data_IF_941040002061
#
_entry.id   IF_941040002061
#
_cell.length_a   1.000
_cell.length_b   1.000
_cell.length_c   1.000
_cell.angle_alpha   90.00
_cell.angle_beta   90.00
_cell.angle_gamma   90.00
#
_symmetry.space_group_name_H-M   'P 1'
#
loop_
_entity.id
_entity.type
_entity.pdbx_description
1 polymer ?
#
# COMPACT_ATOMS: atom_id res chain seq x y z
N UNK A 1 17.11 -5.18 8.47
CA UNK A 1 15.79 -4.72 8.78
C UNK A 1 14.89 -4.76 7.58
N UNK A 2 13.91 -5.37 8.08
CA UNK A 2 13.32 -6.01 6.91
C UNK A 2 12.31 -4.96 6.27
N UNK A 3 13.04 -4.30 4.99
CA UNK A 3 11.93 -2.87 3.90
C UNK A 3 10.45 -3.31 3.93
N UNK A 4 9.75 -2.45 4.73
CA UNK A 4 8.24 -2.76 4.48
C UNK A 4 7.70 -1.38 3.55
N UNK A 5 8.40 -1.84 1.79
CA UNK A 5 7.53 -1.09 1.00
C UNK A 5 6.32 -1.29 1.17
N UNK A 6 4.99 -0.97 0.20
CA UNK A 6 3.57 -1.01 -0.25
C UNK A 6 3.56 -2.83 -0.51
N UNK A 7 2.79 -3.44 0.63
CA UNK A 7 2.13 -4.56 -0.08
C UNK A 7 1.63 -4.75 -1.11
N UNK A 8 1.99 -5.81 -2.29
CA UNK A 8 1.81 -5.87 -3.33
C UNK A 8 -0.29 -5.77 -4.07
N UNK A 9 -0.44 -6.51 -2.30
CA UNK A 9 -2.19 -6.70 -2.44
C UNK A 9 -2.35 -5.04 -2.24
N UNK A 10 -2.12 -4.08 -2.15
CA UNK A 10 -2.06 -2.59 -2.24
C UNK A 10 -1.52 -1.84 -3.33
N UNK A 11 -1.26 -2.81 -4.48
CA UNK A 11 -1.22 -1.88 -5.55
C UNK A 11 -2.56 -2.03 -6.30
N UNK A 12 -2.46 -1.27 -7.30
CA UNK A 12 -3.82 -1.42 -8.17
C UNK A 12 -3.76 -2.78 -8.95
N UNK A 13 -5.04 -3.80 -8.63
CA UNK A 13 -4.93 -4.98 -9.44
C UNK A 13 -4.46 -5.32 -10.77
N UNK A 14 -3.52 -6.17 -10.64
CA UNK A 14 -2.73 -6.67 -11.74
C UNK A 14 -2.37 -8.21 -11.74
N UNK A 15 -1.98 -8.27 -13.59
CA UNK A 15 -1.83 -9.75 -13.75
C UNK A 15 -3.12 -10.30 -14.44
N UNK A 16 -3.22 -11.63 -14.99
CA UNK A 16 -3.94 -12.07 -16.03
C UNK A 16 -5.17 -12.30 -15.75
N UNK A 17 -5.41 -11.85 -14.17
CA UNK A 17 -7.11 -12.17 -13.26
C UNK A 17 -7.32 -10.91 -13.39
N UNK A 18 -6.66 -9.92 -13.53
CA UNK A 18 -7.01 -8.64 -13.31
C UNK A 18 -7.35 -7.85 -14.76
N UNK A 19 -6.86 -8.74 -15.75
CA UNK A 19 -7.49 -8.53 -17.52
C UNK A 19 -5.71 -7.75 -17.47
N UNK A 20 -4.37 -8.11 -17.36
CA UNK A 20 -3.88 -7.01 -17.64
C UNK A 20 -2.93 -8.10 -19.13
N UNK A 21 -2.66 -7.29 -20.10
CA UNK A 21 -1.40 -8.18 -21.20
C UNK A 21 0.15 -8.73 -20.31
N UNK A 22 0.15 -9.90 -20.45
CA UNK A 22 1.55 -10.14 -20.34
C UNK A 22 2.41 -9.48 -21.42
N UNK A 23 3.51 -8.92 -20.74
CA UNK A 23 4.81 -8.27 -21.81
C UNK A 23 5.70 -9.73 -22.13
N UNK A 24 6.23 -9.40 -23.55
CA UNK A 24 7.38 -11.07 -23.79
C UNK A 24 8.05 -11.09 -22.98
N UNK A 25 8.84 -12.48 -22.74
CA UNK A 25 9.96 -12.34 -22.12
C UNK A 25 11.16 -11.93 -22.93
N UNK A 26 11.97 -11.09 -22.34
CA UNK A 26 12.45 -10.72 -23.49
C UNK A 26 14.10 -9.33 -22.44
N UNK A 27 14.60 -8.67 -22.99
CA UNK A 27 15.84 -8.13 -22.52
C UNK A 27 15.77 -7.00 -23.31
N UNK A 28 16.00 -6.11 -23.06
CA UNK A 28 16.30 -4.42 -23.69
C UNK A 28 15.35 -4.15 -24.95
N UNK A 29 14.06 -4.49 -24.56
CA UNK A 29 12.93 -4.40 -25.45
C UNK A 29 11.61 -3.71 -24.84
N UNK A 30 11.02 -3.21 -25.74
CA UNK A 30 9.37 -2.30 -25.67
C UNK A 30 8.21 -3.10 -26.45
N UNK A 31 7.32 -2.32 -25.67
CA UNK A 31 6.32 -2.91 -26.39
C UNK A 31 5.23 -1.70 -26.83
N UNK A 32 5.11 -1.20 -27.36
CA UNK A 32 4.13 0.30 -28.11
C UNK A 32 3.08 0.08 -27.88
N UNK A 33 2.11 1.18 -27.05
CA UNK A 33 0.59 1.10 -26.89
C UNK A 33 0.10 2.17 -27.22
N UNK A 34 -1.14 2.28 -28.10
CA UNK A 34 -1.88 3.42 -28.10
C UNK A 34 -3.09 3.76 -26.92
N UNK A 35 -2.84 4.74 -26.89
CA UNK A 35 -4.04 4.96 -25.25
C UNK A 35 -5.49 5.63 -26.10
N UNK A 36 -6.57 5.37 -25.22
CA UNK A 36 -7.68 5.35 -25.80
C UNK A 36 -8.25 6.78 -25.38
N UNK A 37 -7.15 7.21 -24.01
CA UNK A 37 -7.17 8.86 -23.67
C UNK A 37 -6.05 9.32 -23.61
N UNK A 38 -5.65 10.81 -24.35
CA UNK A 38 -4.49 11.39 -24.52
C UNK A 38 -4.39 11.24 -23.35
N UNK A 39 -2.83 11.30 -22.30
CA UNK A 39 -2.30 11.71 -21.22
C UNK A 39 -1.37 12.95 -21.24
N UNK A 40 -2.04 13.34 -20.24
CA UNK A 40 -1.07 15.00 -20.06
C UNK A 40 0.46 14.53 -19.60
N UNK A 41 1.12 15.17 -19.92
CA UNK A 41 2.70 14.95 -19.32
C UNK A 41 3.82 16.27 -19.93
N UNK A 42 4.29 17.02 -19.38
CA UNK A 42 5.05 18.23 -19.16
C UNK A 42 4.37 19.38 -20.11
N UNK A 43 3.24 19.68 -20.46
CA UNK A 43 2.17 20.41 -20.63
C UNK A 43 2.24 19.69 -22.56
N UNK A 44 2.64 18.76 -22.88
CA UNK A 44 2.12 17.92 -24.11
C UNK A 44 1.32 17.06 -23.97
N UNK A 45 0.45 16.53 -24.98
CA UNK A 45 -0.66 15.45 -24.81
C UNK A 45 -0.20 14.11 -25.79
N UNK A 46 0.08 13.22 -24.83
CA UNK A 46 0.45 11.91 -25.32
C UNK A 46 -0.66 11.05 -25.87
N UNK A 47 -0.97 10.62 -27.26
CA UNK A 47 -1.84 9.39 -27.39
C UNK A 47 -0.90 7.94 -27.65
N UNK A 48 0.07 7.86 -27.33
CA UNK A 48 0.82 6.68 -27.33
C UNK A 48 2.18 6.29 -26.16
N UNK A 49 2.43 5.31 -25.67
CA UNK A 49 3.45 5.20 -24.83
C UNK A 49 4.19 3.97 -25.73
N UNK A 50 5.26 3.70 -24.58
CA UNK A 50 6.16 2.67 -24.82
C UNK A 50 6.21 1.84 -23.28
N UNK A 51 6.08 0.64 -23.31
CA UNK A 51 6.54 -0.05 -21.81
C UNK A 51 7.64 -0.78 -21.91
N UNK A 52 8.82 -0.52 -21.34
CA UNK A 52 9.80 -0.62 -20.83
C UNK A 52 10.30 -2.09 -20.44
N UNK A 53 10.98 -3.09 -21.00
CA UNK A 53 11.72 -4.27 -20.03
C UNK A 53 12.79 -3.40 -18.72
N UNK A 54 13.36 -2.86 -18.90
CA UNK A 54 14.28 -1.59 -18.15
C UNK A 54 13.71 -1.17 -17.15
N UNK A 55 12.53 -0.89 -16.76
CA UNK A 55 11.78 -0.47 -15.84
C UNK A 55 11.35 1.08 -15.93
N UNK A 56 10.82 1.67 -17.09
CA UNK A 56 10.64 2.64 -17.59
C UNK A 56 9.03 2.27 -18.59
N UNK A 57 8.95 4.01 -18.76
CA UNK A 57 7.36 4.62 -19.81
C UNK A 57 7.92 5.28 -20.66
N UNK A 58 7.78 5.37 -21.43
CA UNK A 58 8.87 6.85 -22.68
C UNK A 58 7.35 6.91 -23.49
N UNK A 59 7.58 8.08 -24.19
CA UNK A 59 6.53 8.78 -24.88
C UNK A 59 6.71 9.25 -26.13
N UNK A 60 8.21 9.36 -26.89
CA UNK A 60 8.88 9.67 -27.99
C UNK A 60 8.91 8.55 -28.70
N UNK A 61 9.51 8.05 -28.48
CA UNK A 61 10.09 6.42 -28.61
C UNK A 61 10.44 5.26 -27.80
N UNK A 62 10.29 4.28 -28.22
CA UNK A 62 10.89 3.14 -27.49
C UNK A 62 12.30 2.82 -27.22
N UNK A 63 12.99 2.82 -26.17
CA UNK A 63 14.45 3.06 -26.06
C UNK A 63 15.31 1.78 -25.61
N UNK A 64 16.41 1.61 -25.58
CA UNK A 64 16.91 0.12 -25.87
C UNK A 64 18.37 0.16 -24.70
N UNK A 65 18.26 1.61 -24.19
CA UNK A 65 19.84 1.51 -23.50
C UNK A 65 19.60 0.73 -21.77
N UNK A 66 20.77 -0.31 -22.22
CA UNK A 66 21.18 -0.97 -21.58
C UNK A 66 21.16 0.30 -19.88
N UNK A 67 22.39 1.16 -19.95
CA UNK A 67 22.29 2.02 -19.02
C UNK A 67 21.45 3.58 -19.40
N UNK A 68 20.95 3.40 -18.23
CA UNK A 68 20.22 4.81 -17.88
C UNK A 68 20.71 6.13 -18.02
N UNK A 69 20.65 7.22 -19.28
CA UNK A 69 20.86 8.43 -19.07
C UNK A 69 20.97 9.04 -17.52
N UNK A 70 21.45 9.94 -16.97
CA UNK A 70 20.89 10.90 -16.30
C UNK A 70 20.23 12.23 -16.76
N UNK A 71 18.79 12.03 -15.83
CA UNK A 71 18.35 13.39 -15.78
C UNK A 71 18.40 14.63 -15.17
N UNK A 72 18.53 16.07 -16.37
CA UNK A 72 17.76 16.07 -17.48
C UNK A 72 18.61 15.62 -18.59
N UNK A 73 17.79 14.70 -19.43
CA UNK A 73 18.70 15.32 -20.71
C UNK A 73 17.37 15.34 -22.11
N UNK A 74 18.34 15.63 -23.37
CA UNK A 74 17.61 16.01 -24.46
C UNK A 74 17.01 14.76 -25.65
N UNK A 75 17.35 13.38 -24.86
CA UNK A 75 17.26 11.98 -25.94
C UNK A 75 15.46 11.70 -25.56
N UNK A 76 15.21 11.33 -24.38
CA UNK A 76 14.12 10.89 -24.27
C UNK A 76 12.91 11.81 -23.07
N UNK A 77 11.73 11.39 -23.92
CA UNK A 77 10.60 11.70 -23.03
C UNK A 77 9.70 10.28 -21.99
N UNK A 78 9.96 10.83 -20.67
CA UNK A 78 10.04 9.13 -20.12
C UNK A 78 9.66 9.42 -18.44
N UNK A 79 8.86 8.38 -17.92
CA UNK A 79 8.28 8.25 -16.66
C UNK A 79 9.24 6.72 -16.34
N UNK A 80 10.30 6.99 -14.86
CA UNK A 80 11.02 6.13 -14.91
C UNK A 80 10.57 5.78 -13.08
N UNK A 81 10.02 4.70 -12.96
CA UNK A 81 9.82 4.41 -11.20
C UNK A 81 11.51 3.44 -10.81
N UNK A 82 11.93 3.00 -12.23
CA UNK A 82 13.16 2.73 -11.90
C UNK A 82 13.89 1.70 -13.46
N UNK A 83 14.56 2.64 -13.62
CA UNK A 83 15.48 2.37 -15.19
C UNK A 83 16.33 1.58 -14.43
N UNK A 84 16.66 0.44 -14.62
CA UNK A 84 17.84 -0.22 -15.11
C UNK A 84 17.87 -1.54 -15.92
N UNK A 85 19.31 -2.00 -15.82
CA UNK A 85 19.41 -3.19 -16.39
C UNK A 85 18.39 -4.46 -16.27
N UNK A 86 17.11 -4.49 -16.69
CA UNK A 86 16.49 -5.50 -16.47
C UNK A 86 16.48 -6.70 -17.24
N UNK A 87 16.74 -8.16 -16.83
CA UNK A 87 16.13 -9.41 -17.88
C UNK A 87 15.24 -10.41 -17.71
N UNK A 88 14.13 -9.98 -18.45
CA UNK A 88 12.85 -11.22 -17.98
C UNK A 88 12.62 -12.16 -19.19
N UNK A 89 13.81 -12.34 -19.43
CA UNK A 89 13.84 -13.94 -20.43
C UNK A 89 13.96 -15.17 -19.16
N UNK A 90 14.61 -15.06 -17.88
CA UNK A 90 14.36 -16.75 -16.68
C UNK A 90 13.39 -16.12 -16.29
N UNK A 91 13.09 -15.40 -15.61
CA UNK A 91 12.01 -14.69 -14.38
C UNK A 91 11.94 -13.42 -14.60
N UNK A 92 10.85 -13.00 -13.79
CA UNK A 92 9.48 -11.98 -13.70
C UNK A 92 9.02 -11.50 -14.70
N UNK A 93 7.69 -10.67 -14.57
CA UNK A 93 6.88 -10.71 -15.59
C UNK A 93 6.51 -8.72 -15.64
N UNK A 94 6.29 -8.62 -16.59
CA UNK A 94 5.67 -7.47 -16.66
C UNK A 94 4.40 -7.33 -17.34
N UNK A 95 3.57 -6.39 -16.15
CA UNK A 95 1.69 -6.58 -17.04
C UNK A 95 1.47 -5.54 -17.16
N UNK A 96 0.67 -4.89 -18.21
CA UNK A 96 0.38 -3.62 -18.05
C UNK A 96 -1.27 -3.49 -18.58
N UNK A 97 -2.08 -2.32 -18.19
CA UNK A 97 -3.75 -2.82 -18.91
C UNK A 97 -3.79 -0.95 -18.82
N UNK A 98 -4.48 -0.86 -19.90
CA UNK A 98 -5.59 0.66 -19.56
C UNK A 98 -6.76 0.50 -18.29
N UNK A 99 -7.16 1.28 -18.30
CA UNK A 99 -7.89 1.20 -17.25
C UNK A 99 -9.50 2.31 -17.61
N UNK A 100 -10.39 1.80 -17.53
CA UNK A 100 -11.67 2.83 -17.88
C UNK A 100 -12.70 2.55 -16.89
N UNK A 101 -12.51 1.09 -15.97
CA UNK A 101 -13.43 0.73 -15.14
C UNK A 101 -13.72 1.35 -13.59
N UNK A 102 -15.16 1.90 -13.46
CA UNK A 102 -15.67 2.89 -12.82
C UNK A 102 -14.85 2.87 -11.06
N UNK A 103 -14.72 1.44 -10.63
CA UNK A 103 -14.61 0.90 -9.33
C UNK A 103 -12.76 1.22 -8.88
N UNK A 104 -12.34 0.45 -10.20
CA UNK A 104 -10.95 0.77 -10.25
C UNK A 104 -10.06 2.85 -10.11
N UNK A 105 -10.91 3.38 -10.66
CA UNK A 105 -10.86 4.78 -11.29
C UNK A 105 -10.73 5.32 -9.86
N UNK A 106 -12.68 5.30 -8.86
CA UNK A 106 -12.61 5.80 -7.74
C UNK A 106 -11.73 4.92 -6.71
N UNK A 107 -10.97 4.32 -6.62
CA UNK A 107 -9.85 4.00 -5.87
C UNK A 107 -8.63 4.68 -5.73
N UNK A 108 -8.23 5.29 -7.09
CA UNK A 108 -7.07 5.57 -7.62
C UNK A 108 -7.58 7.31 -7.61
N UNK A 109 -8.72 8.00 -7.97
CA UNK A 109 -8.74 9.10 -7.25
C UNK A 109 -9.14 8.74 -5.63
N UNK A 110 -9.76 8.56 -4.95
CA UNK A 110 -9.61 8.70 -3.24
C UNK A 110 -8.00 8.70 -2.80
N UNK A 111 -6.93 7.94 -3.06
CA UNK A 111 -5.92 7.91 -3.13
C UNK A 111 -4.87 9.39 -3.39
N UNK A 112 -5.34 10.13 -4.87
CA UNK A 112 -4.66 11.13 -5.17
C UNK A 112 -5.68 12.28 -4.47
N UNK A 113 -6.83 12.05 -3.58
CA UNK A 113 -7.17 13.14 -3.21
C UNK A 113 -7.13 13.07 -1.05
N UNK A 114 -6.98 11.88 -0.95
CA UNK A 114 -6.43 11.84 0.16
C UNK A 114 -4.97 12.35 0.63
N UNK A 115 -4.45 12.04 -0.17
CA UNK A 115 -2.53 12.95 -0.33
C UNK A 115 -2.45 13.77 -0.67
N UNK A 116 -4.02 14.90 -1.58
CA UNK A 116 -3.69 15.68 -2.18
C UNK A 116 -4.76 17.00 -2.44
N UNK A 117 -5.62 17.14 -1.40
CA UNK A 117 -6.94 17.40 -0.48
C UNK A 117 -6.86 18.67 -1.51
N UNK A 118 -5.77 19.42 -2.04
CA UNK A 118 -6.15 20.53 -3.00
C UNK A 118 -6.90 20.06 -4.73
N UNK A 119 -6.86 18.90 -4.58
CA UNK A 119 -7.23 18.51 -6.06
C UNK A 119 -8.83 17.59 -5.71
N UNK A 120 -9.49 17.93 -4.66
CA UNK A 120 -10.51 17.75 -4.22
C UNK A 120 -11.71 17.40 -5.25
N UNK A 121 -11.56 17.91 -6.42
CA UNK A 121 -12.75 17.91 -7.61
C UNK A 121 -11.55 17.19 -8.72
N UNK A 122 -10.67 16.40 -8.64
CA UNK A 122 -9.91 15.57 -9.36
C UNK A 122 -11.24 14.50 -9.83
N UNK A 123 -11.27 13.65 -10.87
CA UNK A 123 -11.98 12.66 -11.41
C UNK A 123 -11.47 12.22 -12.26
N UNK A 124 -10.57 11.14 -12.42
CA UNK A 124 -9.90 10.37 -13.38
C UNK A 124 -11.17 9.31 -14.28
N UNK A 125 -11.28 10.04 -15.83
CA UNK A 125 -11.97 9.05 -16.37
C UNK A 125 -10.83 8.03 -17.13
N UNK A 126 -9.56 7.76 -16.92
CA UNK A 126 -8.71 7.08 -17.61
C UNK A 126 -7.17 6.70 -16.43
N UNK A 127 -7.03 6.05 -16.52
CA UNK A 127 -5.70 4.74 -16.17
C UNK A 127 -4.95 4.31 -17.00
N UNK A 128 -3.57 4.10 -16.97
CA UNK A 128 -2.51 2.99 -16.85
C UNK A 128 -1.88 2.61 -16.11
N UNK A 129 -1.53 1.07 -16.02
CA UNK A 129 -0.90 0.63 -14.87
C UNK A 129 0.24 -0.46 -15.79
N UNK A 130 1.03 -0.41 -15.12
CA UNK A 130 2.10 -1.13 -15.44
C UNK A 130 3.01 -1.70 -14.23
N UNK A 131 3.31 -2.88 -13.90
CA UNK A 131 3.61 -3.77 -12.73
C UNK A 131 5.15 -4.96 -13.59
N UNK A 132 5.89 -3.98 -13.21
CA UNK A 132 7.51 -5.05 -12.85
C UNK A 132 7.37 -6.24 -11.96
N UNK A 133 6.68 -6.96 -12.23
CA UNK A 133 6.97 -8.19 -10.87
C UNK A 133 7.79 -9.11 -10.65
N UNK A 134 8.79 -9.14 -9.80
CA UNK A 134 9.69 -9.61 -9.23
C UNK A 134 10.94 -10.04 -10.49
N UNK A 135 11.24 -8.87 -11.17
CA UNK A 135 12.38 -8.72 -12.03
C UNK A 135 13.27 -8.76 -11.13
N UNK A 136 14.41 -9.62 -11.95
CA UNK A 136 15.84 -9.30 -11.84
C UNK A 136 16.67 -8.39 -12.40
N UNK A 137 17.99 -8.56 -11.66
CA UNK A 137 19.09 -7.67 -12.70
C UNK A 137 19.66 -8.51 -13.48
N UNK A 138 20.11 -8.21 -15.23
CA UNK A 138 21.03 -8.87 -16.08
C UNK A 138 21.97 -9.21 -15.43
N UNK A 139 21.60 -10.44 -16.20
CA UNK A 139 23.40 -11.46 -15.44
C UNK A 139 23.69 -12.14 -14.09
N UNK A 140 22.59 -11.50 -13.25
CA UNK A 140 22.85 -12.36 -11.81
C UNK A 140 22.93 -13.91 -12.04
N UNK A 141 23.88 -14.51 -11.72
CA UNK A 141 24.31 -16.05 -11.32
C UNK A 141 22.86 -16.58 -11.62
N UNK A 142 22.31 -17.99 -12.55
CA UNK A 142 21.18 -18.61 -12.71
C UNK A 142 21.11 -19.47 -11.61
N UNK A 143 21.35 -19.52 -9.91
CA UNK A 143 21.91 -20.17 -9.16
C UNK A 143 20.43 -19.89 -8.28
N UNK A 144 20.18 -20.56 -7.48
CA UNK A 144 18.59 -20.51 -6.48
C UNK A 144 18.36 -19.19 -6.07
N UNK A 145 19.03 -18.36 -6.01
CA UNK A 145 18.50 -16.98 -5.01
C UNK A 145 19.02 -16.17 -5.59
N UNK A 146 17.98 -15.72 -6.31
CA UNK A 146 17.36 -14.47 -7.67
C UNK A 146 16.80 -13.55 -6.71
N UNK A 147 17.68 -12.60 -6.28
CA UNK A 147 17.48 -11.25 -5.91
C UNK A 147 16.59 -10.68 -6.87
N UNK A 148 14.68 -9.71 -6.22
CA UNK A 148 13.96 -9.77 -7.40
C UNK A 148 13.41 -8.35 -6.53
N UNK A 149 13.30 -7.43 -7.69
CA UNK A 149 12.58 -6.17 -7.76
C UNK A 149 11.14 -6.27 -7.61
N UNK A 150 10.03 -5.90 -7.04
CA UNK A 150 8.53 -5.50 -7.68
C UNK A 150 8.57 -3.82 -7.63
N UNK A 151 7.96 -3.38 -8.56
CA UNK A 151 7.62 -2.05 -8.33
C UNK A 151 5.98 -1.77 -9.39
N UNK A 152 5.02 -0.95 -9.23
CA UNK A 152 4.52 -0.44 -10.35
C UNK A 152 4.29 0.74 -10.70
N UNK A 153 3.71 1.17 -11.76
CA UNK A 153 3.48 2.89 -12.23
C UNK A 153 1.97 2.76 -12.51
N UNK A 154 1.18 3.79 -12.02
CA UNK A 154 0.00 3.79 -12.33
C UNK A 154 0.06 5.93 -13.31
N UNK A 155 -0.41 5.25 -14.90
CA UNK A 155 -0.87 6.97 -14.65
C UNK A 155 -2.08 7.20 -15.22
N UNK A 156 -2.44 8.41 -14.49
CA UNK A 156 -4.01 8.80 -14.62
C UNK A 156 -4.37 10.01 -15.15
N UNK A 157 -5.29 10.00 -15.95
CA UNK A 157 -6.02 11.73 -16.33
C UNK A 157 -7.85 12.22 -16.22
N UNK A 158 -7.66 13.08 -16.13
CA UNK A 158 -9.40 13.61 -16.42
C UNK A 158 -9.34 14.36 -18.04
N UNK A 159 -8.39 13.92 -18.41
CA UNK A 159 -7.96 14.74 -19.89
C UNK A 159 -7.50 15.73 -19.76
N UNK A 160 -7.35 17.03 -18.31
CA UNK A 160 -7.02 18.23 -18.24
C UNK A 160 -5.08 18.17 -17.38
N UNK A 161 -6.14 17.52 -15.94
CA UNK A 161 -4.71 16.94 -15.42
C UNK A 161 -4.28 15.82 -15.30
N UNK A 162 -3.46 15.52 -14.92
CA UNK A 162 -2.71 14.34 -14.45
C UNK A 162 -1.63 13.85 -13.38
N UNK A 163 -1.64 12.70 -13.14
CA UNK A 163 -1.17 11.94 -11.62
C UNK A 163 -0.50 10.84 -12.27
N UNK A 164 0.63 11.00 -11.56
CA UNK A 164 1.66 9.44 -11.67
C UNK A 164 1.93 8.47 -10.31
N UNK A 165 1.44 7.70 -10.39
CA UNK A 165 1.66 6.74 -8.89
C UNK A 165 3.15 6.27 -8.95
N UNK A 166 3.92 6.39 -8.13
CA UNK A 166 4.49 4.91 -7.87
C UNK A 166 4.40 3.93 -6.65
N UNK A 167 4.15 2.74 -7.06
CA UNK A 167 4.26 1.65 -5.69
C UNK A 167 5.37 1.02 -5.72
N UNK A 168 6.40 0.76 -4.58
CA UNK A 168 7.49 -0.25 -4.94
C UNK A 168 7.04 -1.02 -3.08
N UNK A 169 7.07 -2.35 -3.37
CA UNK A 169 6.98 -3.53 -2.45
C UNK A 169 8.48 -3.64 -2.01
N UNK A 170 9.09 -3.73 -2.82
CA UNK A 170 10.53 -4.21 -2.69
C UNK A 170 11.77 -3.82 -3.91
N UNK A 171 12.87 -3.30 -3.62
CA UNK A 171 14.01 -2.72 -3.92
C UNK A 171 15.09 -3.88 -3.62
N UNK A 172 15.62 -4.16 -4.08
CA UNK A 172 16.80 -5.18 -3.23
C UNK A 172 18.02 -5.55 -3.79
N UNK A 173 17.76 -5.24 -5.05
CA UNK A 173 19.38 -4.23 -6.31
C UNK A 173 19.13 -3.38 -6.59
N UNK A 174 20.08 -2.96 -7.57
CA UNK A 174 20.16 -1.32 -8.43
C UNK A 174 21.82 -1.57 -8.81
N UNK A 175 21.77 -0.57 -10.00
CA UNK A 175 22.96 -0.84 -10.43
C UNK A 175 23.53 0.38 -10.36
N UNK A 176 24.54 0.95 -10.79
CA UNK A 176 25.03 2.63 -10.32
C UNK A 176 24.45 2.95 -11.57
N UNK A 177 24.15 3.38 -12.86
CA UNK A 177 23.24 3.83 -13.89
C UNK A 177 21.86 3.64 -13.25
N UNK A 178 21.30 3.24 -12.17
CA UNK A 178 20.04 2.93 -12.27
C UNK A 178 18.76 4.45 -11.95
N UNK A 179 18.38 4.98 -12.57
CA UNK A 179 17.53 6.00 -12.71
C UNK A 179 16.00 6.33 -12.01
N UNK A 180 15.71 7.08 -11.44
CA UNK A 180 14.26 6.80 -11.02
C UNK A 180 13.86 8.87 -10.99
N UNK A 181 12.75 8.68 -11.65
CA UNK A 181 11.88 10.21 -11.85
C UNK A 181 11.65 10.07 -13.23
N UNK A 182 11.33 11.24 -13.39
CA UNK A 182 10.32 12.17 -14.97
C UNK A 182 11.70 13.14 -15.61
N UNK A 183 11.62 12.94 -17.04
CA UNK A 183 12.10 13.32 -18.26
C UNK A 183 11.42 14.08 -19.10
N UNK A 184 11.76 15.64 -19.38
CA UNK A 184 10.93 15.67 -20.88
C UNK A 184 11.47 16.16 -21.79
N UNK A 185 12.40 15.42 -21.77
CA UNK A 185 13.31 15.33 -23.15
C UNK A 185 13.66 16.59 -23.95
N UNK A 186 14.00 17.42 -23.06
CA UNK A 186 13.96 19.11 -23.63
C UNK A 186 15.94 19.48 -22.97
N UNK A 187 16.03 18.44 -22.09
CA UNK A 187 17.51 19.24 -21.31
C UNK A 187 17.28 20.04 -20.76
N UNK A 188 15.72 20.49 -19.94
CA UNK A 188 15.71 21.19 -18.90
C UNK A 188 14.62 21.13 -17.97
N UNK A 189 13.28 20.74 -18.46
CA UNK A 189 12.00 19.89 -17.17
C UNK A 189 12.35 18.43 -17.00
N UNK A 190 12.82 18.29 -15.59
CA UNK A 190 12.58 16.75 -15.44
C UNK A 190 12.41 16.78 -13.65
N UNK A 191 12.50 15.57 -13.01
CA UNK A 191 12.61 15.70 -11.91
C UNK A 191 13.08 14.13 -11.38
N UNK A 192 14.06 14.21 -10.31
CA UNK A 192 14.93 12.98 -10.34
C UNK A 192 14.03 12.60 -8.20
N UNK A 193 14.20 11.13 -8.10
CA UNK A 193 13.77 10.91 -6.99
C UNK A 193 14.86 10.33 -6.50
N UNK A 194 15.04 10.18 -4.80
CA UNK A 194 15.76 10.58 -4.24
C UNK A 194 16.76 9.28 -4.48
N UNK A 195 18.43 9.73 -4.03
CA UNK A 195 19.20 8.35 -4.22
C UNK A 195 19.17 8.12 -5.98
N UNK A 196 18.68 8.22 -6.99
CA UNK A 196 19.24 7.91 -8.30
C UNK A 196 20.76 8.02 -8.62
N UNK A 197 21.00 7.27 -9.55
CA UNK A 197 22.42 6.78 -9.61
C UNK A 197 23.61 6.69 -8.13
N UNK A 198 22.66 5.83 -7.50
CA UNK A 198 23.31 5.51 -6.28
C UNK A 198 22.50 4.04 -5.63
N UNK A 199 22.97 3.54 -4.48
CA UNK A 199 22.60 2.37 -3.86
C UNK A 199 21.32 2.96 -3.24
N UNK A 200 21.63 4.10 -2.56
CA UNK A 200 20.47 4.61 -1.75
C UNK A 200 19.06 4.64 -2.77
N UNK A 201 18.47 4.57 -4.01
CA UNK A 201 17.85 4.43 -4.87
C UNK A 201 16.54 3.36 -4.40
N UNK A 202 17.35 2.47 -3.62
CA UNK A 202 16.69 1.35 -2.89
C UNK A 202 15.90 1.83 -1.64
N UNK A 203 15.99 3.02 -0.98
CA UNK A 203 15.11 2.98 0.32
C UNK A 203 14.16 4.23 -0.17
N UNK A 204 13.96 3.98 -1.86
CA UNK A 204 12.73 4.68 -2.58
C UNK A 204 11.14 3.36 -1.42
N UNK A 205 11.36 2.76 -1.24
CA UNK A 205 10.48 1.99 -0.32
C UNK A 205 10.44 1.89 0.76
N UNK A 206 11.17 2.82 1.92
CA UNK A 206 11.24 3.15 2.65
C UNK A 206 10.81 4.57 3.11
N UNK A 207 11.04 5.47 1.85
CA UNK A 207 10.74 6.97 2.10
C UNK A 207 9.44 7.24 1.10
N UNK A 208 8.88 8.67 1.33
CA UNK A 208 7.72 9.01 0.26
C UNK A 208 7.20 9.81 0.51
N UNK A 209 6.90 11.19 -0.28
CA UNK A 209 6.60 12.22 -0.83
C UNK A 209 4.81 12.47 -0.19
N UNK A 210 4.20 11.45 -0.18
CA UNK A 210 2.72 11.47 0.68
C UNK A 210 2.97 10.59 2.03
N UNK A 211 4.51 10.27 2.49
CA UNK A 211 4.50 10.14 3.79
C UNK A 211 3.87 8.51 4.37
N UNK A 212 3.30 7.78 3.05
CA UNK A 212 3.55 6.28 2.95
C UNK A 212 4.55 5.68 2.53
N UNK A 213 5.00 4.97 3.24
CA UNK A 213 6.48 4.30 2.48
C UNK A 213 6.35 3.24 1.45
N UNK A 214 7.19 3.60 0.96
CA UNK A 214 7.03 2.85 -0.90
C UNK A 214 5.75 3.70 -1.95
N UNK A 215 5.29 4.94 -1.47
CA UNK A 215 4.16 5.00 -2.04
C UNK A 215 4.71 6.66 -2.68
N UNK A 216 4.55 7.16 -3.88
CA UNK A 216 4.60 8.35 -4.31
C UNK A 216 3.68 9.19 -5.01
N UNK A 217 3.23 9.95 -4.96
CA UNK A 217 2.31 10.69 -6.15
C UNK A 217 2.85 12.14 -6.30
N UNK A 218 2.32 12.27 -7.46
CA UNK A 218 2.99 13.44 -8.34
C UNK A 218 2.21 13.84 -9.86
N UNK A 219 1.76 15.26 -9.55
CA UNK A 219 1.23 15.95 -11.11
C UNK A 219 2.08 16.11 -11.98
N UNK A 220 1.55 15.70 -12.72
CA UNK A 220 2.64 15.38 -14.11
C UNK A 220 2.11 16.46 -15.23
N UNK A 221 0.70 17.18 -15.17
CA UNK A 221 0.70 17.64 -17.22
C UNK A 221 1.32 19.27 -17.22
N UNK A 222 1.89 19.70 -15.61
CA UNK A 222 2.02 21.11 -15.91
C UNK A 222 3.64 21.19 -16.38
N UNK A 223 4.02 22.64 -16.28
CA UNK A 223 5.58 22.36 -16.86
C UNK A 223 6.70 21.85 -16.08
N UNK A 224 6.24 21.68 -15.06
CA UNK A 224 7.20 21.37 -13.87
C UNK A 224 6.31 19.84 -12.81
N UNK A 225 7.34 19.01 -12.85
CA UNK A 225 6.15 18.08 -11.56
C UNK A 225 6.09 18.50 -10.49
N UNK A 226 5.18 18.54 -10.21
CA UNK A 226 4.45 19.01 -8.48
C UNK A 226 4.86 17.72 -7.54
N UNK A 227 6.16 17.98 -7.04
CA UNK A 227 6.39 17.04 -5.72
C UNK A 227 5.27 17.78 -4.63
N UNK A 228 4.52 16.34 -3.87
CA UNK A 228 3.76 17.27 -3.14
C UNK A 228 4.17 16.77 -1.97
N UNK A 229 5.64 16.71 -1.79
CA UNK A 229 6.32 16.86 -0.52
C UNK A 229 7.17 18.53 -0.07
N UNK A 230 6.62 19.33 -1.00
CA UNK A 230 7.40 20.74 -1.28
C UNK A 230 6.25 21.43 -2.04
N UNK A 231 5.30 21.94 -1.03
CA UNK A 231 3.96 22.88 -0.71
C UNK A 231 4.55 24.36 -0.49
N UNK A 232 4.48 25.53 -1.28
CA UNK A 232 4.82 27.03 -0.99
C UNK A 232 3.61 27.54 -0.37
N UNK A 233 2.03 26.61 -0.22
CA UNK A 233 0.97 27.33 0.29
C UNK A 233 0.73 27.18 1.69
N UNK A 234 1.86 27.04 2.68
CA UNK A 234 1.82 26.91 4.13
C UNK A 234 0.81 25.27 4.82
N UNK A 235 1.16 24.92 4.03
CA UNK A 235 -0.03 23.28 4.07
C UNK A 235 0.86 22.42 4.60
N UNK A 236 0.93 21.73 5.56
CA UNK A 236 1.73 20.53 6.47
C UNK A 236 0.59 19.55 6.42
N UNK A 237 1.39 17.89 6.19
CA UNK A 237 0.63 16.71 6.39
C UNK A 237 1.36 16.05 7.46
N UNK A 238 0.44 15.46 8.01
CA UNK A 238 1.07 14.45 9.05
C UNK A 238 0.38 13.08 8.91
N UNK A 239 1.60 11.90 8.74
CA UNK A 239 1.00 10.91 8.62
C UNK A 239 2.03 9.73 9.77
N UNK A 240 1.02 8.79 10.52
CA UNK A 240 -0.17 8.64 10.25
C UNK A 240 -1.25 10.20 11.06
N UNK A 241 -2.53 10.35 10.48
CA UNK A 241 -3.48 11.60 11.02
C UNK A 241 -3.85 11.14 12.40
N UNK A 242 -4.49 9.67 12.96
CA UNK A 242 -4.71 9.01 13.76
C UNK A 242 -4.02 8.75 14.77
N UNK A 243 -4.21 8.81 15.93
CA UNK A 243 -3.04 8.88 16.98
C UNK A 243 -3.54 8.63 18.84
N UNK A 244 -3.02 7.94 18.95
CA UNK A 244 -3.27 6.83 20.65
C UNK A 244 -3.38 8.36 21.32
N UNK A 245 -4.33 8.79 22.30
CA UNK A 245 -3.89 9.96 23.44
C UNK A 245 -2.96 9.44 24.26
N UNK A 246 -2.29 8.33 24.21
CA UNK A 246 -1.20 8.08 25.06
C UNK A 246 0.42 8.30 24.46
N UNK A 247 0.04 9.19 23.14
CA UNK A 247 1.21 9.10 22.38
C UNK A 247 2.18 8.05 22.33
N UNK A 248 3.11 8.23 21.78
CA UNK A 248 4.26 6.85 21.00
C UNK A 248 4.28 6.79 19.65
N UNK A 249 3.65 7.09 18.76
CA UNK A 249 3.65 6.98 17.33
C UNK A 249 4.53 8.03 17.02
N UNK A 250 5.40 7.17 15.93
CA UNK A 250 6.12 8.28 15.27
C UNK A 250 5.53 8.82 13.96
N UNK A 251 5.44 10.24 13.67
CA UNK A 251 4.67 10.47 12.80
C UNK A 251 5.30 11.48 11.25
N UNK A 252 5.31 10.99 10.66
CA UNK A 252 6.05 11.98 9.13
C UNK A 252 5.19 13.12 9.32
N UNK A 253 6.09 14.36 8.74
CA UNK A 253 5.46 15.66 9.04
C UNK A 253 6.15 15.91 7.05
N UNK A 254 5.29 16.28 6.47
CA UNK A 254 5.47 16.84 4.69
C UNK A 254 4.59 17.55 4.53
N UNK A 255 4.65 18.07 3.34
CA UNK A 255 4.81 19.55 2.63
C UNK A 255 5.47 20.72 2.56
N UNK A 256 5.82 21.00 3.60
CA UNK A 256 7.42 21.85 3.56
C UNK A 256 8.71 21.35 3.19
N UNK A 257 9.86 22.14 2.77
CA UNK A 257 10.95 21.77 1.97
C UNK A 257 11.59 21.72 3.75
N UNK A 258 12.90 20.95 3.71
CA UNK A 258 13.62 20.61 4.62
C UNK A 258 15.20 20.80 3.95
N UNK A 259 16.02 21.89 5.09
CA UNK A 259 17.08 21.31 4.52
C UNK A 259 17.94 21.08 6.17
N UNK A 260 18.59 20.13 5.92
CA UNK A 260 19.80 19.66 6.84
C UNK A 260 19.68 20.41 8.21
N UNK A 261 20.36 21.65 8.04
CA UNK A 261 20.21 22.76 8.98
C UNK A 261 19.54 23.48 9.70
N UNK A 262 18.08 22.92 9.03
CA UNK A 262 16.72 23.84 9.58
C UNK A 262 16.48 23.48 11.48
N UNK A 263 16.16 24.40 12.07
CA UNK A 263 15.49 24.31 13.36
C UNK A 263 14.09 23.98 13.45
N UNK A 264 14.04 22.58 13.13
CA UNK A 264 12.31 22.50 13.44
C UNK A 264 12.16 21.91 14.26
N UNK A 265 10.62 22.48 14.59
CA UNK A 265 9.81 21.95 16.22
C UNK A 265 8.62 22.02 15.90
N UNK A 266 7.57 21.45 16.97
CA UNK A 266 6.17 21.63 16.91
C UNK A 266 5.55 22.29 17.48
N UNK A 267 4.70 22.77 17.87
CA UNK A 267 3.20 23.36 18.68
C UNK A 267 1.98 22.26 18.53
N UNK A 268 1.57 21.46 19.11
CA UNK A 268 0.51 20.68 19.63
C UNK A 268 0.14 20.83 20.76
N UNK A 269 -1.33 21.21 20.25
CA UNK A 269 -2.40 21.84 21.12
C UNK A 269 -1.88 22.89 22.02
N UNK A 270 -1.39 22.16 23.08
CA UNK A 270 -0.40 23.32 24.60
C UNK A 270 0.87 22.77 24.45
N UNK A 271 1.18 21.77 24.08
CA UNK A 271 2.60 21.45 24.19
C UNK A 271 3.38 22.06 22.98
N UNK A 272 4.28 22.35 23.19
CA UNK A 272 5.44 23.87 22.78
C UNK A 272 6.79 22.76 22.75
N UNK A 273 7.78 23.06 21.80
CA UNK A 273 8.85 23.13 21.40
C UNK A 273 8.96 20.63 21.67
N UNK A 274 8.02 20.37 20.67
CA UNK A 274 8.39 18.94 20.37
C UNK A 274 8.92 19.07 18.74
N UNK A 275 10.18 18.68 19.53
CA UNK A 275 11.38 17.66 18.06
C UNK A 275 10.81 17.60 16.52
N UNK A 276 10.94 17.82 15.85
CA UNK A 276 10.72 17.41 14.51
C UNK A 276 11.95 16.99 13.92
N UNK A 277 12.55 15.75 13.76
CA UNK A 277 14.05 15.22 13.41
C UNK A 277 13.97 15.12 11.71
N UNK A 278 14.75 16.07 11.14
CA UNK A 278 15.30 15.60 9.30
C UNK A 278 15.74 14.57 9.48
N UNK A 279 14.64 14.16 8.35
CA UNK A 279 14.73 12.94 7.65
C UNK A 279 15.42 12.63 6.50
N UNK A 280 14.64 13.74 6.09
CA UNK A 280 15.18 14.20 4.47
C UNK A 280 14.53 15.41 4.00
N UNK A 281 14.45 16.45 2.60
CA UNK A 281 14.27 17.23 2.28
C UNK A 281 12.63 17.26 2.13
N UNK A 282 12.35 16.51 2.44
CA UNK A 282 10.66 16.75 1.86
C UNK A 282 9.93 15.86 3.17
N UNK A 283 10.75 15.33 4.58
CA UNK A 283 10.07 14.74 5.40
C UNK A 283 11.24 14.96 6.79
N UNK A 284 10.49 15.85 8.05
CA UNK A 284 10.90 15.32 9.49
C UNK A 284 10.06 14.60 9.96
N UNK A 285 10.22 13.92 10.82
CA UNK A 285 9.49 12.71 11.91
C UNK A 285 9.68 13.05 13.36
N UNK A 286 8.19 13.19 14.07
CA UNK A 286 8.18 13.55 15.64
C UNK A 286 7.54 12.20 16.17
N UNK A 287 7.66 11.91 17.41
CA UNK A 287 7.13 11.22 17.98
C UNK A 287 5.98 12.18 19.02
N UNK A 288 4.63 11.28 18.86
CA UNK A 288 3.62 12.17 19.14
C UNK A 288 3.53 12.13 20.35
N UNK A 289 3.94 13.13 21.47
CA UNK A 289 3.26 13.19 22.76
C UNK A 289 2.02 12.96 23.39
N UNK A 290 2.10 12.22 24.51
CA UNK A 290 0.42 12.49 25.24
C UNK A 290 0.11 13.53 25.42
N UNK A 291 -1.41 12.86 24.97
CA UNK A 291 -2.24 14.42 24.72
C UNK A 291 -3.40 14.63 25.97
N UNK A 292 -3.77 16.04 26.24
CA UNK A 292 -4.69 15.73 26.93
C UNK A 292 -6.66 16.07 26.54
N UNK A 293 -6.62 15.77 25.90
CA UNK A 293 -7.93 15.48 24.57
C UNK A 293 -8.48 14.00 23.72
N UNK A 294 -9.20 14.03 23.45
CA UNK A 294 -9.80 13.09 21.97
C UNK A 294 -10.10 13.73 21.13
N UNK A 295 -10.27 13.91 19.82
CA UNK A 295 -10.75 14.42 18.74
C UNK A 295 -9.88 15.22 17.91
N UNK A 296 -9.98 15.92 17.43
CA UNK A 296 -8.86 17.33 16.59
C UNK A 296 -8.04 17.91 17.74
N UNK A 297 -6.68 17.63 17.16
CA UNK A 297 -5.72 18.44 17.86
C UNK A 297 -5.15 19.30 16.80
N UNK A 298 -4.79 20.50 17.20
CA UNK A 298 -4.14 21.33 16.13
C UNK A 298 -2.77 21.45 16.36
N UNK A 299 -2.26 21.45 15.22
CA UNK A 299 -0.69 21.16 15.18
C UNK A 299 -0.22 22.37 14.31
N UNK A 300 1.14 22.77 14.80
CA UNK A 300 1.97 23.81 14.01
C UNK A 300 3.67 22.94 14.43
N UNK A 301 3.70 23.45 12.83
CA UNK A 301 4.99 23.21 12.27
C UNK A 301 5.92 24.66 12.13
N UNK A 302 7.35 24.96 13.14
CA UNK A 302 7.94 26.01 13.00
C UNK A 302 9.17 25.76 11.91
N UNK A 303 9.51 26.18 11.44
CA UNK A 303 10.74 26.43 10.67
C UNK A 303 12.16 27.71 11.17
N UNK A 304 12.94 27.32 11.53
CA UNK A 304 13.74 28.45 11.45
C UNK A 304 13.41 29.74 12.59
N UNK A 305 12.05 30.02 13.02
CA UNK A 305 11.07 30.31 13.72
C UNK A 305 11.14 32.01 12.58
N UNK A 306 11.00 31.59 11.63
CA UNK A 306 10.47 32.40 10.36
C UNK A 306 9.28 32.04 9.43
N UNK A 307 8.79 30.51 9.59
CA UNK A 307 7.88 29.94 8.15
C UNK A 307 6.93 29.12 9.48
N UNK A 308 5.88 29.08 9.40
CA UNK A 308 4.79 28.01 10.19
C UNK A 308 3.68 27.43 9.25
N UNK A 309 3.66 26.46 9.86
CA UNK A 309 2.52 25.65 9.06
C UNK A 309 2.22 24.88 9.72
N UNK A 310 0.30 24.89 9.33
CA UNK A 310 -0.65 24.28 10.19
C UNK A 310 -1.46 23.09 9.48
N UNK A 311 -1.46 22.25 10.48
CA UNK A 311 -2.39 20.64 10.19
C UNK A 311 -3.17 20.55 11.54
N UNK A 312 -3.89 19.53 11.50
CA UNK A 312 -4.33 18.56 12.53
C UNK A 312 -4.19 17.54 12.92
N UNK A 313 -3.89 16.52 13.74
CA UNK A 313 -4.01 15.31 14.40
C UNK A 313 -5.51 14.92 14.59
N UNK A 314 -6.09 13.44 14.63
CA UNK A 314 -7.10 13.26 15.37
C UNK A 314 -6.67 12.30 16.36
N UNK A 315 -6.90 12.66 17.75
CA UNK A 315 -6.60 11.73 18.87
C UNK A 315 -7.75 10.93 19.28
N UNK A 316 -7.43 9.37 19.85
CA UNK A 316 -8.20 8.44 20.17
C UNK A 316 -7.97 8.08 21.74
N UNK A 317 -8.97 7.03 22.44
CA UNK A 317 -8.59 6.56 23.28
C UNK A 317 -8.35 4.99 23.10
N UNK A 318 -7.48 4.60 23.27
CA UNK A 318 -7.20 3.06 23.07
C UNK A 318 -8.50 2.58 24.56
N UNK A 319 -9.70 2.20 24.04
CA UNK A 319 -10.31 1.57 25.02
C UNK A 319 -10.11 0.20 25.57
N UNK A 320 -8.44 -0.01 26.41
CA UNK A 320 -8.14 -1.30 26.65
C UNK A 320 -10.19 -1.61 26.94
N UNK A 321 -10.21 -2.95 26.48
CA UNK A 321 -11.20 -3.68 27.14
C UNK A 321 -10.52 -4.80 28.08
N UNK A 322 -10.79 -3.65 29.47
CA UNK A 322 -10.71 -5.21 30.73
C UNK A 322 -12.08 -5.97 30.07
N UNK A 323 -11.14 -7.26 29.27
CA UNK A 323 -12.13 -8.47 29.24
C UNK A 323 -12.84 -8.43 30.61
N UNK A 324 -14.02 -8.66 31.06
CA UNK A 324 -14.57 -8.79 32.17
C UNK A 324 -13.75 -10.01 32.57
N UNK A 325 -12.91 -10.36 33.68
CA UNK A 325 -12.11 -11.13 34.38
C UNK A 325 -13.05 -11.36 35.76
N UNK A 326 -14.17 -11.00 35.53
CA UNK A 326 -15.71 -10.76 36.09
C UNK A 326 -16.82 -11.91 35.89
N UNK A 327 -17.06 -12.38 34.00
CA UNK A 327 -17.43 -13.48 33.75
C UNK A 327 -16.78 -14.70 34.10
N UNK A 328 -15.96 -15.04 34.32
CA UNK A 328 -15.50 -16.54 35.00
C UNK A 328 -15.84 -16.97 36.12
N UNK A 329 -16.78 -16.40 36.93
CA UNK A 329 -16.84 -17.25 38.15
C UNK A 329 -18.48 -17.42 38.14
N UNK A 330 -19.48 -17.35 37.32
CA UNK A 330 -20.51 -17.50 37.49
C UNK A 330 -21.15 -18.76 36.27
N UNK A 331 -20.59 -18.90 35.28
CA UNK A 331 -20.83 -20.25 34.70
C UNK A 331 -20.59 -21.42 34.90
N UNK A 332 -19.72 -21.72 36.31
CA UNK A 332 -19.65 -22.78 36.76
C UNK A 332 -20.59 -23.57 37.69
N UNK A 333 -21.56 -23.19 38.22
CA UNK A 333 -22.86 -24.11 38.37
C UNK A 333 -24.12 -24.30 37.86
N UNK A 334 -24.40 -23.52 36.36
CA UNK A 334 -25.31 -23.76 35.68
C UNK A 334 -24.75 -25.28 34.88
N UNK A 335 -23.55 -25.53 33.98
CA UNK A 335 -23.71 -26.79 33.26
C UNK A 335 -23.57 -28.12 34.25
N UNK A 336 -23.11 -27.85 35.40
CA UNK A 336 -23.11 -29.00 36.66
C UNK A 336 -24.83 -29.73 36.88
N UNK A 337 -25.48 -28.48 36.90
CA UNK A 337 -27.36 -28.90 37.09
C UNK A 337 -27.83 -29.28 35.73
N UNK A 338 -27.35 -28.91 34.74
CA UNK A 338 -27.62 -29.29 33.74
C UNK A 338 -27.10 -31.03 33.38
N UNK A 339 -25.93 -31.36 33.65
CA UNK A 339 -25.73 -32.37 33.40
C UNK A 339 -26.29 -33.69 34.19
N UNK A 340 -26.61 -32.97 35.49
CA UNK A 340 -27.10 -33.90 36.77
C UNK A 340 -28.87 -34.14 36.22
N UNK A 341 -29.71 -32.97 35.63
CA UNK A 341 -30.63 -33.23 34.95
C UNK A 341 -31.27 -34.30 33.75
N UNK A 342 -29.82 -33.91 32.88
CA UNK A 342 -30.18 -35.13 31.78
C UNK A 342 -29.64 -36.03 31.72
N UNK A 343 -29.03 -36.28 33.10
CA UNK A 343 -29.02 -38.20 33.72
C UNK A 343 -29.52 -38.89 34.27
N UNK A 344 -30.27 -38.08 34.76
CA UNK A 344 -31.91 -38.20 35.61
C UNK A 344 -32.45 -38.89 35.19
N UNK A 345 -32.98 -37.79 33.65
CA UNK A 345 -33.94 -38.02 32.64
C UNK A 345 -33.68 -39.21 32.05
N UNK A 346 -32.44 -39.53 31.20
CA UNK A 346 -31.86 -40.78 30.62
C UNK A 346 -32.10 -42.12 31.16
N UNK A 347 -31.88 -41.92 33.48
CA UNK A 347 -32.12 -42.67 33.67
C UNK A 347 -33.58 -43.58 34.19
N UNK A 348 -34.64 -42.30 34.03
CA UNK A 348 -36.04 -42.50 33.90
C UNK A 348 -36.86 -43.14 32.56
N UNK A 349 -36.09 -42.98 31.87
CA UNK A 349 -36.75 -43.05 30.35
C UNK A 349 -36.41 -44.40 29.98
N UNK A 350 -34.97 -44.84 30.18
CA UNK A 350 -34.54 -46.49 30.36
C UNK A 350 -35.60 -47.43 31.44
N UNK A 351 -35.97 -46.93 32.54
CA UNK A 351 -36.68 -47.60 33.32
C UNK A 351 -37.89 -47.57 33.24
N UNK A 352 -38.49 -46.97 32.46
CA UNK A 352 -39.76 -47.06 31.86
C UNK A 352 -40.00 -47.40 30.82
N UNK A 353 -39.06 -47.43 30.02
CA UNK A 353 -39.22 -48.76 28.42
C UNK A 353 -38.99 -49.90 28.38
N UNK A 354 -38.66 -50.44 29.62
CA UNK A 354 -38.37 -52.06 29.65
C UNK A 354 -39.03 -52.46 31.22
N UNK A 355 -40.25 -51.76 31.34
CA UNK A 355 -41.08 -52.14 32.19
C UNK A 355 -43.25 -51.72 31.81
N UNK A 356 -43.39 -52.85 30.77
CA UNK A 356 -44.66 -52.68 30.79
C UNK A 356 -44.65 -54.17 30.54
N UNK A 357 -45.85 -54.95 31.75
CA UNK A 357 -46.81 -54.56 31.94
C UNK A 357 -47.34 -55.44 33.32
N UNK A 358 -48.00 -55.34 34.39
CA UNK A 358 -48.81 -55.97 35.12
C UNK A 358 -49.51 -56.86 34.29
N UNK A 359 -49.92 -57.89 34.84
CA UNK A 359 -51.00 -59.37 35.26
C UNK A 359 -51.57 -59.35 34.18
N UNK A 360 -51.68 -60.72 34.34
CA UNK A 360 -52.76 -61.31 33.29
C UNK A 360 -54.54 -61.72 33.16
N UNK A 361 -55.52 -62.69 32.97
CA UNK A 361 -55.22 -63.55 32.38
C UNK A 361 -55.86 -64.45 31.33
N UNK A 362 -56.24 -65.52 31.12
CA UNK A 362 -56.83 -66.24 30.24
C UNK A 362 -56.80 -66.98 28.96
N UNK A 363 -56.42 -68.53 29.15
CA UNK A 363 -56.87 -69.92 28.18
C UNK A 363 -56.18 -69.98 26.79
N UNK A 364 -55.87 -70.86 26.17
CA UNK A 364 -56.17 -72.44 26.34
C UNK A 364 -54.83 -73.47 25.49
N UNK A 365 -54.93 -74.41 26.54
CA UNK A 365 -54.63 -75.89 25.90
C UNK A 365 -53.65 -76.09 25.61
N UNK A 366 -52.67 -76.78 25.71
CA UNK A 366 -51.91 -78.32 25.17
C UNK A 366 -51.28 -78.36 23.99
N UNK A 367 -50.37 -79.59 24.44
CA UNK A 367 -49.63 -80.40 23.51
C UNK A 367 -48.65 -79.60 22.42
N UNK A 368 -46.93 -80.39 22.82
CA UNK A 368 -47.12 -81.69 23.14
C UNK A 368 -45.18 -81.70 23.83
N UNK A 369 -45.01 -81.98 24.09
CA UNK A 369 -43.59 -83.34 24.52
C UNK A 369 -42.55 -82.94 23.89
N UNK A 370 -41.15 -83.02 24.94
CA UNK A 370 -40.69 -84.03 25.64
C UNK A 370 -39.11 -83.88 25.14
N UNK A 371 -38.53 -84.41 26.51
CA UNK A 371 -37.18 -84.95 26.37
C UNK A 371 -35.93 -84.07 26.40
N UNK A 372 -34.97 -84.12 26.48
CA UNK A 372 -34.54 -84.68 28.23
C UNK A 372 -33.09 -85.02 28.13
N UNK A 373 -32.28 -85.12 29.13
CA UNK A 373 -30.98 -85.10 29.44
C UNK A 373 -29.67 -84.09 29.22
N UNK A 374 -28.84 -84.23 29.91
CA UNK A 374 -28.20 -84.55 31.42
C UNK A 374 -27.48 -84.24 32.02
#
# INVERSE_FOLDING_TARGET
>A
MSSSGVSKDNFIPFGLDAGDTLMSKTDDEFEQIFLSTKFPFFENFYNKLWVNTNGLISFDRGVREVESPIFPNNKFVCISPFWSDIDTTFQGDIFYRQISNKEILSKIEYEIIDALYEYETFKPNWAFVVTWLEVPEFQINKTNNLITNTFQVVLTTNTTQSFTIFNYEKLLWSTYSTQSGFNAGDGIRFFNLPGTFSESVKELVNISNIGVPGKWIFRTDSSEIIDSGCITDNIMRLNPKNVSINGGEMINVTGPCFEEDDFLFLIIDSIINVECKYLDRYTCVFEAPKLNKTGSIAVMLVINAYFSYESTLVSYEIMISKSSTTYLYFLIPAIFICILITGLIVGYIFYKKNNKSLVEPIQQEIKDKSIVNL
#
